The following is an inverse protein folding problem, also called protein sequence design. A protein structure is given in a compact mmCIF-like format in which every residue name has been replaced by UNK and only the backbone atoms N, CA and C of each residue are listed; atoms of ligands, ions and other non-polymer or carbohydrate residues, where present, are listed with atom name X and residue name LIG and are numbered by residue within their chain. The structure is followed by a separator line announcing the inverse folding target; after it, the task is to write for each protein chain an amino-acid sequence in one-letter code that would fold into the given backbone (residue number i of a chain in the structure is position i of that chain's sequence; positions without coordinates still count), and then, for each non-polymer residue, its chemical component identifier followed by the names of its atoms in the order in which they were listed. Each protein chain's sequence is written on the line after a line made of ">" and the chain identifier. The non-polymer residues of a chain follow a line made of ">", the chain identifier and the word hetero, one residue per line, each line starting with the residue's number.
data_IF_728739855471
#
_entry.id   IF_728739855471
#
_cell.length_a   1.000
_cell.length_b   1.000
_cell.length_c   1.000
_cell.angle_alpha   90.00
_cell.angle_beta   90.00
_cell.angle_gamma   90.00
#
_symmetry.space_group_name_H-M   'P 1'
#
loop_
_entity.id
_entity.type
_entity.pdbx_description
1 polymer ?
#
# COMPACT_ATOMS: atom_id res chain seq x y z
N UNK A 1 2.60 11.47 -22.70
CA UNK A 1 2.84 9.87 -22.40
C UNK A 1 4.00 10.36 -21.48
N UNK A 2 3.01 8.94 -20.48
CA UNK A 2 4.50 8.73 -19.10
C UNK A 2 4.77 7.52 -18.62
N UNK A 3 6.09 8.11 -18.84
CA UNK A 3 7.61 7.25 -19.22
C UNK A 3 7.29 6.64 -18.05
N UNK A 4 7.81 5.26 -18.30
CA UNK A 4 8.04 4.24 -16.95
C UNK A 4 8.78 4.77 -15.99
N UNK A 5 9.19 5.61 -15.89
CA UNK A 5 10.12 6.06 -14.57
C UNK A 5 9.49 6.80 -13.84
N UNK A 6 8.21 7.69 -14.44
CA UNK A 6 7.23 8.20 -13.93
C UNK A 6 6.19 7.26 -13.08
N UNK A 7 6.03 6.61 -13.69
CA UNK A 7 5.34 5.79 -12.69
C UNK A 7 5.45 4.75 -11.70
N UNK A 8 6.84 4.41 -11.47
CA UNK A 8 7.72 3.81 -10.46
C UNK A 8 7.92 4.72 -9.50
N UNK A 9 8.35 6.20 -9.90
CA UNK A 9 7.99 7.72 -8.67
C UNK A 9 6.71 7.60 -8.09
N UNK A 10 5.81 7.48 -9.38
CA UNK A 10 3.81 7.66 -8.27
C UNK A 10 3.70 6.17 -7.97
N UNK A 11 4.07 5.16 -8.23
CA UNK A 11 3.87 4.17 -6.98
C UNK A 11 4.79 4.00 -5.88
N UNK A 12 5.93 4.51 -6.00
CA UNK A 12 7.02 4.45 -4.75
C UNK A 12 6.35 5.63 -3.93
N UNK A 13 5.33 7.09 -4.58
CA UNK A 13 5.17 7.80 -3.05
C UNK A 13 3.74 7.31 -2.76
N UNK A 14 2.83 7.04 -3.61
CA UNK A 14 1.96 6.62 -3.45
C UNK A 14 1.41 5.44 -2.93
N UNK A 15 2.66 4.55 -2.57
CA UNK A 15 2.69 3.21 -1.77
C UNK A 15 3.19 4.01 -0.07
N UNK A 16 4.38 4.92 -0.04
CA UNK A 16 3.83 5.68 1.41
C UNK A 16 2.78 6.43 1.77
N UNK A 17 1.67 7.01 1.06
CA UNK A 17 0.31 7.37 1.17
C UNK A 17 -0.66 6.66 1.61
N UNK A 18 -0.60 5.00 0.61
CA UNK A 18 -1.37 4.01 0.74
C UNK A 18 -1.35 3.85 2.17
N UNK A 19 -0.39 3.22 2.67
CA UNK A 19 0.43 2.54 4.52
C UNK A 19 -0.52 3.45 5.13
N UNK A 20 -0.01 5.06 4.82
CA UNK A 20 -0.47 5.95 6.35
C UNK A 20 -1.43 6.13 6.34
N UNK A 21 -2.77 6.35 5.19
CA UNK A 21 -3.79 5.89 5.24
C UNK A 21 -4.23 4.40 6.04
N UNK A 22 -3.70 2.94 5.54
CA UNK A 22 -4.02 2.13 5.94
C UNK A 22 -3.95 1.68 7.59
N UNK A 23 -2.81 2.81 8.42
CA UNK A 23 -2.51 2.81 9.72
C UNK A 23 -3.34 3.68 10.48
N UNK A 24 -3.98 4.66 9.76
CA UNK A 24 -4.88 5.49 10.35
C UNK A 24 -6.08 5.06 10.27
N UNK A 25 -6.73 4.35 9.27
CA UNK A 25 -7.91 3.58 9.58
C UNK A 25 -7.72 2.43 10.61
N UNK A 26 -6.94 1.70 10.46
CA UNK A 26 -6.80 0.62 11.68
C UNK A 26 -6.60 1.35 12.82
N UNK A 27 -6.09 2.57 12.91
CA UNK A 27 -6.16 3.11 14.27
C UNK A 27 -7.65 3.84 14.66
N UNK A 28 -8.54 3.94 13.54
CA UNK A 28 -9.76 4.89 13.88
C UNK A 28 -10.66 3.22 14.17
N UNK A 29 -10.11 2.77 13.80
CA UNK A 29 -11.37 1.10 14.20
C UNK A 29 -11.12 0.62 15.67
N UNK A 30 -10.39 1.11 16.42
CA UNK A 30 -9.23 0.37 17.55
C UNK A 30 -10.49 -0.17 18.49
N UNK A 31 -11.96 0.51 18.29
CA UNK A 31 -12.91 0.40 19.29
C UNK A 31 -13.92 -0.80 18.77
N UNK A 32 -13.41 -0.96 17.51
CA UNK A 32 -14.47 -2.29 17.46
C UNK A 32 -13.45 -3.50 16.98
N UNK A 33 -12.07 -3.39 16.52
CA UNK A 33 -11.64 -4.19 16.26
C UNK A 33 -10.53 -4.00 16.97
N UNK A 34 -9.35 -5.45 17.63
CA UNK A 34 -8.39 -5.40 18.57
C UNK A 34 -7.24 -4.90 17.72
N UNK A 35 -6.45 -3.54 18.25
CA UNK A 35 -5.59 -2.60 17.23
C UNK A 35 -4.27 -3.47 16.73
N UNK A 36 -4.25 -4.97 17.03
CA UNK A 36 -3.03 -5.74 16.63
C UNK A 36 -3.59 -6.06 15.02
N UNK A 37 -4.67 -6.82 15.61
CA UNK A 37 -4.95 -7.48 14.21
C UNK A 37 -4.89 -6.23 13.31
N UNK A 38 -6.09 -4.98 13.59
CA UNK A 38 -6.07 -4.13 12.54
C UNK A 38 -4.77 -3.57 11.83
N UNK A 39 -3.62 -3.72 12.57
CA UNK A 39 -2.50 -2.84 11.87
C UNK A 39 -1.57 -4.39 11.12
N UNK A 40 -2.04 -5.66 11.58
CA UNK A 40 -1.39 -7.19 10.43
C UNK A 40 -2.48 -6.60 9.71
N UNK A 41 -3.41 -6.65 9.50
CA UNK A 41 -4.09 -6.83 8.57
C UNK A 41 -3.81 -5.80 7.52
N UNK A 42 -3.64 -4.28 7.75
CA UNK A 42 -3.28 -3.52 6.81
C UNK A 42 -1.67 -3.89 6.32
N UNK A 43 -0.98 -4.06 6.97
CA UNK A 43 0.18 -5.01 6.62
C UNK A 43 0.52 -5.87 5.65
N UNK A 44 -0.49 -6.96 5.67
CA UNK A 44 -0.79 -8.21 4.60
C UNK A 44 -1.26 -7.60 3.42
N UNK A 45 -2.55 -6.85 3.74
CA UNK A 45 -3.07 -5.73 2.26
C UNK A 45 -2.11 -5.05 1.78
N UNK A 46 -1.24 -4.34 2.49
CA UNK A 46 -0.09 -3.68 1.45
C UNK A 46 0.83 -4.42 0.86
N UNK A 47 1.37 -5.26 1.35
CA UNK A 47 2.25 -6.28 0.81
C UNK A 47 1.82 -6.80 -0.31
N UNK A 48 0.59 -7.50 -0.57
CA UNK A 48 -0.45 -8.01 -1.59
C UNK A 48 -0.83 -6.76 -2.62
N UNK A 49 -0.58 -5.52 -1.83
CA UNK A 49 -1.25 -4.60 -2.81
C UNK A 49 0.26 -4.41 -3.75
N UNK A 50 1.23 -4.24 -3.12
CA UNK A 50 2.86 -3.81 -3.67
C UNK A 50 3.30 -4.90 -4.37
N UNK A 51 2.90 -6.30 -3.86
CA UNK A 51 3.17 -7.28 -5.09
C UNK A 51 2.56 -7.30 -6.40
N UNK A 52 1.63 -7.27 -6.16
CA UNK A 52 0.62 -6.85 -7.70
C UNK A 52 1.38 -5.59 -8.14
N UNK A 53 1.51 -4.25 -7.68
CA UNK A 53 2.19 -3.63 -8.46
C UNK A 53 3.32 -3.65 -8.91
N UNK A 54 4.53 -4.02 -8.37
CA UNK A 54 5.81 -4.74 -8.62
C UNK A 54 5.73 -5.53 -9.97
N UNK A 55 4.54 -6.47 -9.59
CA UNK A 55 4.82 -7.58 -10.94
C UNK A 55 4.00 -6.62 -12.49
N UNK A 56 3.21 -5.64 -12.20
CA UNK A 56 2.85 -5.26 -13.45
C UNK A 56 4.17 -3.87 -13.78
N UNK A 57 4.60 -3.50 -13.22
CA UNK A 57 5.79 -2.76 -13.57
C UNK A 57 6.90 -3.37 -14.01
N UNK A 58 7.28 -4.98 -13.83
CA UNK A 58 8.16 -5.47 -14.33
C UNK A 58 7.85 -5.57 -15.50
N UNK A 59 6.12 -6.41 -15.66
CA UNK A 59 5.97 -6.73 -17.08
C UNK A 59 5.97 -5.68 -18.03
N UNK A 60 5.87 -4.46 -17.55
CA UNK A 60 6.25 -3.21 -18.58
C UNK A 60 8.13 -2.90 -18.87
N UNK A 61 8.42 -3.38 -18.74
CA UNK A 61 9.70 -3.57 -18.68
C UNK A 61 9.99 -4.44 -19.62
#
# INVERSE_FOLDING_TARGET
>A
MMTKKNLEIISSIGSVILLIIMFALSHMMRNSINQEYGFIVSLVVFILVMSVIGLKLNEMN
#
